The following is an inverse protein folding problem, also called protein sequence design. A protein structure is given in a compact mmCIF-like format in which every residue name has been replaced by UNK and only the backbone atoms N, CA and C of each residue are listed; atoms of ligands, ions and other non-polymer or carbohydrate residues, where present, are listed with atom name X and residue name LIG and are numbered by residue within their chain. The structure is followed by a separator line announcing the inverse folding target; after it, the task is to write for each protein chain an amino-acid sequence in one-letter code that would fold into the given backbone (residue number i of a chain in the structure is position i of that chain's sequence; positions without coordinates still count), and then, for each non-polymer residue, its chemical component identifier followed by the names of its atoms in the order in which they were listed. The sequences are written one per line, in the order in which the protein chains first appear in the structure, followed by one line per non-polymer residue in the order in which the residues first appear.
data_IF_198585751717
#
_entry.id   IF_198585751717
#
_cell.length_a   1.000
_cell.length_b   1.000
_cell.length_c   1.000
_cell.angle_alpha   90.00
_cell.angle_beta   90.00
_cell.angle_gamma   90.00
#
_symmetry.space_group_name_H-M   'P 1'
#
loop_
_entity.id
_entity.type
_entity.pdbx_description
1 polymer ?
#
# COMPACT_ATOMS: atom_id res chain seq x y z
N UNK A 1 18.21 -62.76 -42.28
CA UNK A 1 19.43 -62.53 -42.89
C UNK A 1 19.61 -60.95 -42.57
N UNK A 2 20.65 -60.58 -42.18
CA UNK A 2 21.47 -58.92 -42.20
C UNK A 2 20.87 -57.50 -41.92
N UNK A 3 21.13 -57.34 -40.69
CA UNK A 3 21.10 -55.22 -40.70
C UNK A 3 21.16 -54.57 -41.81
N UNK A 4 20.81 -53.04 -41.32
CA UNK A 4 21.21 -52.14 -42.31
C UNK A 4 21.27 -51.10 -41.07
N UNK A 5 22.82 -50.62 -40.27
CA UNK A 5 22.88 -49.76 -39.59
C UNK A 5 22.74 -48.49 -40.59
N UNK A 6 22.04 -47.32 -40.05
CA UNK A 6 22.54 -45.55 -40.77
C UNK A 6 23.05 -45.28 -39.03
N UNK A 7 24.06 -44.39 -39.94
CA UNK A 7 24.62 -43.68 -39.29
C UNK A 7 24.80 -42.26 -39.19
N UNK A 8 24.97 -41.28 -38.41
CA UNK A 8 24.89 -39.99 -37.98
C UNK A 8 24.11 -38.82 -38.46
N UNK A 9 24.62 -37.65 -38.26
CA UNK A 9 24.87 -37.07 -37.31
C UNK A 9 23.62 -36.29 -36.03
N UNK A 10 24.08 -36.03 -35.02
CA UNK A 10 24.76 -34.63 -34.15
C UNK A 10 24.50 -33.35 -34.90
N UNK A 11 24.00 -32.24 -33.59
CA UNK A 11 23.66 -30.77 -33.69
C UNK A 11 22.77 -30.66 -34.43
N UNK A 12 22.06 -30.52 -33.60
CA UNK A 12 21.15 -29.04 -33.09
C UNK A 12 20.59 -28.56 -31.58
N UNK A 13 21.58 -27.76 -30.75
CA UNK A 13 21.32 -27.37 -29.49
C UNK A 13 20.09 -26.36 -29.89
N UNK A 14 18.90 -27.23 -29.39
CA UNK A 14 17.39 -26.48 -29.15
C UNK A 14 18.14 -25.96 -27.54
N UNK A 15 18.30 -24.44 -27.82
CA UNK A 15 18.62 -23.36 -26.42
C UNK A 15 17.83 -23.95 -25.55
N UNK A 16 17.47 -24.76 -24.66
CA UNK A 16 16.24 -24.52 -23.47
C UNK A 16 16.41 -23.40 -22.70
N UNK A 17 16.24 -22.22 -23.83
CA UNK A 17 15.72 -20.78 -22.76
C UNK A 17 14.64 -21.26 -21.69
N UNK A 18 15.43 -21.40 -20.38
CA UNK A 18 14.28 -21.79 -19.55
C UNK A 18 15.21 -19.75 -19.05
N UNK A 19 13.87 -19.06 -20.02
CA UNK A 19 13.33 -17.38 -19.00
C UNK A 19 13.43 -18.04 -17.66
N UNK A 20 14.43 -18.02 -16.86
CA UNK A 20 13.78 -17.60 -15.33
C UNK A 20 13.55 -16.12 -15.35
N UNK A 21 12.24 -16.03 -15.46
CA UNK A 21 12.07 -14.38 -15.37
C UNK A 21 11.72 -14.60 -13.78
N UNK A 22 12.65 -13.74 -13.29
CA UNK A 22 13.28 -13.04 -11.87
C UNK A 22 12.19 -11.99 -12.07
N UNK A 23 10.52 -12.50 -11.89
CA UNK A 23 9.48 -12.26 -10.41
C UNK A 23 10.32 -10.67 -9.53
N UNK A 24 11.00 -9.73 -10.36
CA UNK A 24 11.71 -9.14 -8.97
C UNK A 24 10.31 -8.76 -8.45
N UNK A 25 9.92 -9.47 -7.25
CA UNK A 25 9.18 -8.77 -5.88
C UNK A 25 10.11 -7.96 -5.33
N UNK A 26 9.99 -6.88 -5.98
CA UNK A 26 9.72 -5.25 -5.08
C UNK A 26 9.03 -5.51 -4.28
N UNK A 27 9.71 -5.96 -3.40
CA UNK A 27 8.54 -6.24 -2.06
C UNK A 27 7.80 -4.72 -1.92
N UNK A 28 6.68 -4.34 -2.28
CA UNK A 28 6.06 -3.03 -2.04
C UNK A 28 6.49 -3.08 -0.23
N UNK A 29 6.68 -2.10 -0.35
CA UNK A 29 6.49 -2.17 1.92
C UNK A 29 5.33 -1.37 2.08
N UNK A 30 4.69 -2.74 2.64
CA UNK A 30 3.14 -2.42 3.28
C UNK A 30 3.09 -2.05 4.84
N UNK A 31 2.47 -1.11 5.28
CA UNK A 31 2.12 -0.68 6.31
C UNK A 31 0.81 -0.98 6.63
N UNK A 32 0.59 -0.70 8.25
CA UNK A 32 -1.57 -0.84 8.30
C UNK A 32 -1.47 0.80 9.60
N UNK A 33 -2.48 1.19 8.92
CA UNK A 33 -2.89 2.56 9.34
C UNK A 33 -4.28 2.49 9.46
N UNK A 34 -4.81 3.10 10.83
CA UNK A 34 -5.97 3.32 11.31
C UNK A 34 -6.39 4.66 11.05
N UNK A 35 -7.98 4.69 10.18
CA UNK A 35 -7.83 6.24 9.78
C UNK A 35 -9.23 6.11 10.55
N UNK A 36 -9.53 7.53 11.14
CA UNK A 36 -10.83 8.78 12.01
C UNK A 36 -12.24 8.44 11.24
N UNK A 37 -12.93 8.67 11.60
CA UNK A 37 -14.52 8.42 10.91
C UNK A 37 -14.57 10.00 10.62
N UNK A 38 -14.25 10.96 10.54
CA UNK A 38 -14.17 11.95 10.02
C UNK A 38 -12.78 12.34 9.38
N UNK A 39 -12.84 13.60 8.63
CA UNK A 39 -11.69 14.61 8.09
C UNK A 39 -11.61 16.02 8.69
N UNK A 40 -10.89 16.60 9.17
CA UNK A 40 -10.88 18.04 9.63
C UNK A 40 -9.98 18.67 8.99
N UNK A 41 -10.61 20.21 8.92
CA UNK A 41 -9.25 21.51 8.79
C UNK A 41 -8.40 21.22 9.22
N UNK A 42 -7.26 21.28 8.02
CA UNK A 42 -5.80 21.67 8.37
C UNK A 42 -5.17 22.50 7.62
N UNK A 43 -3.78 22.72 7.96
CA UNK A 43 -3.02 23.34 6.92
C UNK A 43 -1.56 22.66 6.73
N UNK A 44 -1.46 21.95 5.59
CA UNK A 44 -0.13 21.90 5.18
C UNK A 44 0.18 23.06 4.55
N UNK A 45 1.13 22.53 3.10
CA UNK A 45 1.00 23.57 2.18
C UNK A 45 -0.18 24.65 1.79
N UNK A 46 -1.29 24.25 1.88
CA UNK A 46 -2.20 25.13 1.40
C UNK A 46 -3.70 24.67 2.88
N UNK A 47 -4.75 25.58 3.28
CA UNK A 47 -5.50 25.22 3.72
C UNK A 47 -6.44 23.93 3.52
N UNK A 48 -6.91 22.82 3.71
CA UNK A 48 -7.35 21.62 3.27
C UNK A 48 -7.88 20.99 4.30
N UNK A 49 -8.72 19.71 3.85
CA UNK A 49 -9.44 18.88 4.92
C UNK A 49 -8.29 17.42 5.14
N UNK A 50 -7.78 17.08 6.37
CA UNK A 50 -6.93 15.98 6.65
C UNK A 50 -7.41 14.75 7.30
N UNK A 51 -7.56 13.75 6.67
CA UNK A 51 -7.45 12.52 7.58
C UNK A 51 -6.92 12.76 9.33
N UNK A 52 -7.41 11.79 10.02
CA UNK A 52 -6.94 11.59 11.33
C UNK A 52 -6.49 10.24 11.16
N UNK A 53 -5.05 9.47 11.26
CA UNK A 53 -4.36 8.47 12.08
C UNK A 53 -4.60 8.53 13.21
N UNK A 54 -4.56 7.48 13.92
CA UNK A 54 -4.50 6.84 15.14
C UNK A 54 -2.92 5.76 15.20
N UNK A 55 -1.98 7.19 16.01
CA UNK A 55 -0.41 6.60 16.44
C UNK A 55 -0.63 5.50 17.83
N UNK A 56 -0.34 4.61 17.48
CA UNK A 56 -0.39 3.59 18.58
C UNK A 56 0.60 3.41 19.66
N UNK A 57 1.66 4.05 19.39
CA UNK A 57 2.94 4.16 20.47
C UNK A 57 2.73 5.53 21.32
N UNK A 58 1.82 6.46 20.63
CA UNK A 58 1.53 7.65 21.52
C UNK A 58 0.23 7.89 22.09
N UNK A 59 -0.48 6.70 21.36
CA UNK A 59 -1.86 6.64 22.19
C UNK A 59 -2.98 7.51 21.65
N UNK A 60 -2.56 8.35 20.38
CA UNK A 60 -3.59 9.79 20.35
C UNK A 60 -3.79 9.57 18.80
N UNK A 61 -4.43 10.26 18.06
CA UNK A 61 -4.83 11.01 17.08
C UNK A 61 -4.21 12.08 16.38
N UNK A 62 -3.46 11.67 15.14
CA UNK A 62 -2.66 12.78 14.13
C UNK A 62 -3.41 13.05 12.80
N UNK A 63 -3.11 14.32 12.64
CA UNK A 63 -3.13 14.71 11.20
C UNK A 63 -2.61 13.68 10.19
N UNK A 64 -3.01 13.00 9.15
CA UNK A 64 -2.88 12.27 8.21
C UNK A 64 -3.04 12.76 6.72
N UNK A 65 -2.08 13.78 6.22
CA UNK A 65 -2.44 14.78 5.09
C UNK A 65 -2.29 14.47 4.36
N UNK A 66 -1.77 13.03 3.83
CA UNK A 66 -1.42 12.41 2.65
C UNK A 66 -3.03 11.89 1.88
N UNK A 67 -2.90 11.89 0.58
CA UNK A 67 -3.80 11.43 0.35
C UNK A 67 -3.71 9.70 0.29
N UNK A 68 -4.47 8.91 0.18
CA UNK A 68 -4.62 7.22 -0.11
C UNK A 68 -5.43 6.78 -1.18
N UNK A 69 -4.32 6.58 -2.17
CA UNK A 69 -4.70 6.13 -3.77
C UNK A 69 -5.63 4.80 -3.83
N UNK A 70 -7.04 4.81 -4.21
CA UNK A 70 -7.78 3.81 -4.01
C UNK A 70 -8.92 3.75 -3.47
N UNK A 71 -8.40 4.43 -1.98
CA UNK A 71 -9.44 4.43 -0.76
C UNK A 71 -10.64 5.42 -1.22
N UNK A 72 -11.98 5.08 -1.11
CA UNK A 72 -13.16 5.77 -1.33
C UNK A 72 -13.61 5.90 0.24
N UNK A 73 -13.26 7.01 0.82
CA UNK A 73 -13.24 7.64 2.57
C UNK A 73 -15.19 7.52 2.50
N UNK A 74 -15.69 7.16 3.51
CA UNK A 74 -17.05 7.60 3.66
C UNK A 74 -16.33 7.88 5.07
N UNK A 75 -17.66 8.79 5.91
CA UNK A 75 -17.41 9.41 7.39
C UNK A 75 -18.46 8.32 8.01
N UNK A 76 -18.36 8.41 9.06
CA UNK A 76 -18.90 7.30 10.13
C UNK A 76 -17.97 6.43 10.15
N UNK A 77 -17.17 6.20 10.25
CA UNK A 77 -16.15 4.97 10.00
C UNK A 77 -14.52 4.51 10.60
N UNK A 78 -14.05 4.12 11.85
CA UNK A 78 -12.94 4.00 11.71
C UNK A 78 -12.47 2.69 10.88
N UNK A 79 -11.66 2.97 10.26
CA UNK A 79 -10.73 2.14 8.91
C UNK A 79 -9.17 1.78 9.20
N UNK A 80 -9.43 0.50 9.53
CA UNK A 80 -7.85 -0.31 9.16
C UNK A 80 -7.78 -0.28 8.20
N UNK A 81 -6.64 -0.07 7.66
CA UNK A 81 -6.15 -0.05 6.12
C UNK A 81 -5.06 -0.67 6.25
N UNK A 82 -4.89 -1.63 5.19
CA UNK A 82 -3.09 -2.29 4.76
C UNK A 82 -2.91 -1.19 3.56
N UNK A 83 -2.15 -0.34 3.50
CA UNK A 83 -1.52 0.44 2.65
C UNK A 83 0.21 -0.39 1.89
N UNK A 84 0.18 0.29 0.61
CA UNK A 84 1.47 0.36 -0.10
C UNK A 84 2.21 1.30 0.25
N UNK A 85 3.61 1.97 0.51
CA UNK A 85 4.16 3.09 0.46
C UNK A 85 5.27 2.75 -1.14
N UNK A 86 5.20 4.11 -1.56
CA UNK A 86 5.97 4.22 -2.90
C UNK A 86 6.95 5.40 -2.42
N UNK A 87 8.23 4.95 -2.11
CA UNK A 87 8.95 6.51 -2.45
C UNK A 87 9.06 7.49 -3.22
N UNK A 88 8.87 8.57 -3.20
CA UNK A 88 9.00 10.15 -3.91
C UNK A 88 10.31 10.05 -4.15
N UNK A 89 10.54 10.90 -5.36
CA UNK A 89 11.93 11.17 -5.65
C UNK A 89 12.14 12.43 -4.20
N UNK A 90 13.56 12.54 -4.49
CA UNK A 90 14.14 13.34 -3.45
C UNK A 90 13.71 14.89 -4.07
N UNK A 91 13.70 15.73 -2.73
CA UNK A 91 13.51 16.93 -3.60
C UNK A 91 12.31 17.91 -3.66
N UNK A 92 11.51 17.05 -3.74
CA UNK A 92 9.66 17.68 -3.73
C UNK A 92 9.45 17.76 -2.27
N UNK A 93 9.50 19.21 -2.47
CA UNK A 93 8.82 19.97 -1.21
C UNK A 93 7.77 20.17 -0.45
N UNK A 94 7.27 20.32 0.86
CA UNK A 94 5.73 20.60 1.49
C UNK A 94 5.28 19.30 1.28
N UNK A 95 5.63 17.71 0.65
CA UNK A 95 4.91 16.44 0.84
C UNK A 95 5.88 15.57 1.61
N UNK A 96 5.05 15.02 2.07
CA UNK A 96 5.47 13.39 2.56
C UNK A 96 6.44 12.50 2.01
N UNK A 97 7.39 11.78 2.69
CA UNK A 97 8.69 10.93 2.25
C UNK A 97 7.71 9.68 0.85
N UNK A 98 6.34 9.20 1.34
CA UNK A 98 5.89 8.38 0.40
C UNK A 98 4.27 8.34 -0.13
N UNK A 99 4.00 8.21 -1.37
CA UNK A 99 3.05 8.17 -1.94
C UNK A 99 2.36 6.88 -1.47
N UNK A 100 0.87 6.74 -1.04
CA UNK A 100 0.27 5.42 -0.58
C UNK A 100 -0.68 5.44 -1.28
N UNK A 101 -0.87 3.95 -1.43
CA UNK A 101 -2.01 3.39 -1.97
C UNK A 101 -2.64 2.20 -1.26
N UNK A 102 -4.30 2.13 -1.62
CA UNK A 102 -4.82 1.19 -0.96
C UNK A 102 -4.39 -0.16 -1.24
N UNK A 103 -4.08 -1.24 -0.45
CA UNK A 103 -3.85 -2.61 -1.04
C UNK A 103 -5.33 -3.38 -0.51
N UNK A 104 -5.29 -3.00 1.00
CA UNK A 104 -7.02 -3.70 1.61
C UNK A 104 -7.65 -3.10 2.38
N UNK A 105 -8.79 -2.83 2.97
CA UNK A 105 -9.82 -2.38 3.67
C UNK A 105 -9.83 -3.90 4.81
N UNK A 106 -9.01 -4.06 5.53
CA UNK A 106 -8.47 -5.03 6.60
C UNK A 106 -10.23 -4.49 7.74
N UNK A 107 -10.69 -3.91 8.46
CA UNK A 107 -11.87 -3.32 8.85
C UNK A 107 -12.47 -1.98 8.57
N UNK A 108 -13.87 -2.13 9.23
CA UNK A 108 -14.29 -0.82 8.79
C UNK A 108 -15.68 -0.69 10.01
N UNK A 109 -15.39 -0.01 11.16
CA UNK A 109 -15.84 -0.40 12.27
C UNK A 109 -16.96 1.42 12.36
N UNK A 110 -18.23 1.33 12.74
CA UNK A 110 -19.27 2.32 12.68
C UNK A 110 -18.57 3.30 14.00
N UNK A 111 -18.93 4.68 14.02
CA UNK A 111 -17.90 5.45 14.92
C UNK A 111 -18.45 6.81 14.81
N UNK A 112 -19.12 7.54 16.04
CA UNK A 112 -19.50 9.03 15.54
C UNK A 112 -18.74 9.78 15.29
N UNK A 113 -19.25 10.43 14.16
CA UNK A 113 -18.54 11.68 13.98
C UNK A 113 -18.19 13.45 14.54
N UNK A 114 -19.38 13.36 15.66
CA UNK A 114 -19.16 14.58 16.78
C UNK A 114 -18.34 14.00 17.79
N UNK A 115 -17.92 12.74 17.90
CA UNK A 115 -16.95 12.65 19.21
C UNK A 115 -15.32 12.78 19.08
N UNK A 116 -14.98 14.11 19.98
CA UNK A 116 -13.79 14.58 20.24
C UNK A 116 -12.86 14.56 21.45
N UNK A 117 -11.40 14.25 20.81
CA UNK A 117 -10.87 13.40 19.96
C UNK A 117 -11.92 11.95 19.56
N UNK A 118 -11.88 11.03 18.37
CA UNK A 118 -12.77 9.79 18.21
C UNK A 118 -11.83 9.04 19.07
N UNK A 119 -13.21 8.03 19.69
CA UNK A 119 -13.20 6.48 20.48
C UNK A 119 -11.57 6.18 20.07
N UNK A 120 -10.62 5.63 20.73
CA UNK A 120 -9.25 4.65 20.29
C UNK A 120 -10.24 3.78 19.37
N UNK A 121 -9.90 2.98 18.32
CA UNK A 121 -9.62 1.84 17.77
C UNK A 121 -9.30 1.04 18.88
N UNK A 122 -10.31 -0.30 18.56
CA UNK A 122 -10.58 -1.43 19.41
C UNK A 122 -9.53 -2.60 18.60
N UNK A 123 -8.65 -3.08 19.54
CA UNK A 123 -7.45 -4.08 18.86
C UNK A 123 -8.23 -5.74 18.31
#
# INVERSE_FOLDING_TARGET
MQNAIKKIPIITLILLSLTIGCDRDEADHTEILTIGPYRTDCVGAHPQECYLEYNEEAEAWHFFYEAIQGFEYEEGYIYTLKVSLHERPEGIQDVGRYAYRLVEVISKEEAPVDERPPRKPTE
#
